data_IF_023660569970
#
_entry.id   IF_023660569970
#
_cell.length_a   1.000
_cell.length_b   1.000
_cell.length_c   1.000
_cell.angle_alpha   90.00
_cell.angle_beta   90.00
_cell.angle_gamma   90.00
#
_symmetry.space_group_name_H-M   'P 1'
#
loop_
_entity.id
_entity.type
_entity.pdbx_description
1 polymer ?
#
# COMPACT_ATOMS: atom_id res chain seq x y z
N UNK A 1 54.72 -12.73 -5.32
CA UNK A 1 53.43 -11.70 -6.09
C UNK A 1 52.52 -12.29 -5.18
N UNK A 2 52.26 -11.39 -3.93
CA UNK A 2 50.92 -11.44 -3.07
C UNK A 2 50.00 -11.16 -3.99
N UNK A 3 48.74 -11.35 -4.44
CA UNK A 3 47.59 -10.46 -4.52
C UNK A 3 46.33 -10.45 -3.67
N UNK A 4 46.26 -9.95 -2.59
CA UNK A 4 44.88 -10.22 -1.62
C UNK A 4 43.63 -9.87 -2.30
N UNK A 5 42.88 -10.70 -2.47
CA UNK A 5 41.76 -10.72 -2.95
C UNK A 5 40.71 -10.50 -1.49
N UNK A 6 40.75 -8.58 -1.73
CA UNK A 6 39.44 -8.15 -0.62
C UNK A 6 38.02 -8.37 -0.82
N UNK A 7 37.49 -9.05 0.41
CA UNK A 7 36.52 -9.25 0.70
C UNK A 7 34.99 -8.83 -0.12
N UNK A 8 35.04 -7.65 -0.13
CA UNK A 8 34.08 -7.16 -0.78
C UNK A 8 33.29 -7.24 -2.28
N UNK A 9 34.32 -8.14 -2.93
CA UNK A 9 33.92 -8.39 -4.67
C UNK A 9 32.67 -9.57 -4.64
N UNK A 10 33.11 -10.32 -3.46
CA UNK A 10 32.08 -11.33 -3.05
C UNK A 10 30.73 -11.17 -2.83
N UNK A 11 30.64 -9.83 -1.40
CA UNK A 11 29.60 -9.58 -1.05
C UNK A 11 28.69 -8.42 -2.50
N UNK A 12 29.40 -8.20 -3.52
CA UNK A 12 28.49 -7.30 -4.44
C UNK A 12 27.78 -8.42 -5.69
N UNK A 13 28.96 -9.23 -5.80
CA UNK A 13 27.91 -10.64 -6.29
C UNK A 13 27.01 -11.24 -5.63
N UNK A 14 27.06 -11.50 -4.89
CA UNK A 14 26.02 -12.23 -3.91
C UNK A 14 24.41 -11.54 -3.74
N UNK A 15 24.45 -10.13 -3.54
CA UNK A 15 23.77 -8.59 -3.84
C UNK A 15 23.05 -9.19 -4.92
N UNK A 16 23.60 -8.87 -6.19
CA UNK A 16 23.48 -8.83 -7.38
C UNK A 16 22.84 -10.06 -7.49
N UNK A 17 23.11 -11.51 -7.48
CA UNK A 17 22.67 -12.77 -7.66
C UNK A 17 20.58 -12.49 -7.37
N UNK A 18 20.82 -12.01 -6.26
CA UNK A 18 19.68 -12.21 -4.92
C UNK A 18 18.62 -11.34 -5.26
N UNK A 19 18.90 -10.03 -6.12
CA UNK A 19 17.94 -9.06 -6.79
C UNK A 19 17.48 -9.59 -8.23
N UNK A 20 17.94 -10.59 -8.74
CA UNK A 20 17.09 -11.15 -10.04
C UNK A 20 16.16 -11.73 -10.43
N UNK A 21 16.48 -12.42 -9.02
CA UNK A 21 15.08 -13.95 -9.13
C UNK A 21 14.12 -13.84 -8.65
N UNK A 22 13.81 -12.68 -7.23
CA UNK A 22 13.25 -12.60 -6.26
C UNK A 22 12.25 -11.54 -7.04
N UNK A 23 12.80 -10.56 -8.10
CA UNK A 23 11.95 -9.63 -8.80
C UNK A 23 11.15 -9.92 -9.45
N UNK A 24 11.35 -11.33 -10.39
CA UNK A 24 10.69 -12.08 -11.83
C UNK A 24 9.62 -13.02 -11.16
N UNK A 25 9.48 -13.18 -9.68
CA UNK A 25 8.45 -13.93 -8.91
C UNK A 25 7.40 -12.98 -8.19
N UNK A 26 7.77 -12.01 -8.12
CA UNK A 26 6.80 -10.66 -7.79
C UNK A 26 6.32 -10.62 -9.26
N UNK A 27 6.19 -10.25 -10.29
CA UNK A 27 5.83 -9.64 -11.69
C UNK A 27 5.05 -10.90 -12.27
N UNK A 28 5.18 -12.50 -11.70
CA UNK A 28 4.55 -13.90 -12.29
C UNK A 28 3.37 -13.73 -11.10
N UNK A 29 2.99 -13.35 -10.28
CA UNK A 29 2.19 -13.97 -9.16
C UNK A 29 1.20 -12.32 -9.18
N UNK A 30 0.95 -11.13 -10.49
CA UNK A 30 0.79 -9.96 -10.23
C UNK A 30 0.38 -8.85 -9.29
N UNK A 31 1.48 -8.82 -8.57
CA UNK A 31 1.08 -7.81 -7.21
C UNK A 31 2.82 -6.55 -7.88
N UNK A 32 1.73 -6.15 -9.05
CA UNK A 32 2.22 -4.79 -9.51
C UNK A 32 1.53 -3.54 -8.88
N UNK A 33 1.66 -3.47 -7.56
CA UNK A 33 1.78 -1.64 -7.44
C UNK A 33 1.95 -2.23 -5.98
N UNK A 34 2.52 -1.45 -5.05
CA UNK A 34 2.97 -0.86 -3.63
C UNK A 34 2.81 -0.36 -2.82
N UNK A 35 0.82 -1.48 -3.12
CA UNK A 35 -0.09 -1.31 -1.88
C UNK A 35 -0.47 -2.78 -0.70
N UNK A 36 0.52 -3.26 -0.75
CA UNK A 36 -0.02 -4.56 -0.30
C UNK A 36 -1.10 -4.21 0.97
N UNK A 37 -1.88 -4.73 1.16
CA UNK A 37 -2.76 -4.72 2.30
C UNK A 37 -2.55 -4.95 3.45
N UNK A 38 -2.69 -3.81 4.62
CA UNK A 38 -2.14 -4.30 6.05
C UNK A 38 -3.01 -5.45 6.47
N UNK A 39 -2.46 -6.29 7.09
CA UNK A 39 -2.52 -7.63 7.50
C UNK A 39 -3.89 -7.42 8.38
N UNK A 40 -5.24 -8.51 8.96
CA UNK A 40 -5.58 -8.07 9.70
C UNK A 40 -5.27 -7.91 11.42
N UNK A 41 -4.09 -8.72 11.87
CA UNK A 41 -3.69 -8.72 12.97
C UNK A 41 -3.00 -7.08 13.14
N UNK A 42 -2.04 -6.64 11.60
CA UNK A 42 -1.50 -5.08 11.75
C UNK A 42 -2.37 -4.06 12.16
N UNK A 43 -4.05 -4.47 11.57
CA UNK A 43 -5.20 -3.36 11.85
C UNK A 43 -5.75 -3.48 13.30
N UNK A 44 -5.90 -4.51 13.83
CA UNK A 44 -6.36 -5.07 15.06
C UNK A 44 -5.19 -3.81 16.26
N UNK A 45 -3.96 -4.23 15.97
CA UNK A 45 -3.02 -3.87 16.76
C UNK A 45 -2.75 -2.49 16.88
N UNK A 46 -3.20 -1.83 15.66
CA UNK A 46 -3.07 -0.53 15.98
C UNK A 46 -4.34 0.32 16.14
N UNK A 47 -5.16 -0.81 16.24
CA UNK A 47 -6.31 -0.15 16.96
C UNK A 47 -7.56 0.66 15.88
N UNK A 48 -7.52 0.40 15.02
CA UNK A 48 -7.89 1.01 13.97
C UNK A 48 -9.73 0.80 14.11
N UNK A 49 -11.07 1.79 14.02
CA UNK A 49 -12.15 1.77 13.95
C UNK A 49 -12.63 1.14 12.71
N UNK A 50 -13.84 -0.22 12.78
CA UNK A 50 -14.13 -0.82 11.84
C UNK A 50 -14.48 -0.18 10.40
N UNK A 51 -14.45 1.48 10.63
CA UNK A 51 -15.42 2.01 9.58
C UNK A 51 -13.98 2.14 8.55
N UNK A 52 -12.45 2.03 9.23
CA UNK A 52 -11.42 2.23 8.35
C UNK A 52 -10.51 0.87 8.34
N UNK A 53 -11.15 -0.09 8.48
CA UNK A 53 -10.07 -1.02 7.79
C UNK A 53 -10.79 -1.62 6.31
N UNK A 54 -10.55 -1.22 5.56
CA UNK A 54 -10.39 -1.09 3.99
C UNK A 54 -8.97 -1.61 3.90
N UNK A 55 -8.88 -1.51 2.21
CA UNK A 55 -8.09 -2.05 1.74
C UNK A 55 -6.86 -0.82 1.92
N UNK A 56 -6.95 0.30 2.21
CA UNK A 56 -6.42 1.30 2.36
C UNK A 56 -5.67 1.44 3.70
N UNK A 57 -6.23 1.04 4.32
CA UNK A 57 -5.37 0.85 5.86
C UNK A 57 -4.21 0.61 6.09
N UNK A 58 -3.26 0.45 5.51
CA UNK A 58 -1.94 0.15 5.20
C UNK A 58 -1.29 1.79 5.11
N UNK A 59 -1.90 2.67 4.38
CA UNK A 59 -1.66 3.64 4.57
C UNK A 59 -2.30 5.09 5.89
N UNK A 60 -2.89 4.69 6.43
CA UNK A 60 -3.67 5.23 7.78
C UNK A 60 -2.71 5.11 8.43
N UNK A 61 -2.38 3.57 9.26
CA UNK A 61 -1.30 3.58 10.00
C UNK A 61 -0.04 4.30 10.22
N UNK A 62 0.55 4.66 9.02
CA UNK A 62 1.49 5.35 9.43
C UNK A 62 1.11 6.74 9.37
N UNK A 63 -0.24 6.97 9.07
CA UNK A 63 -0.39 8.57 8.72
C UNK A 63 -0.44 8.75 10.39
N UNK A 64 -1.66 8.32 11.02
CA UNK A 64 -1.59 7.96 12.92
C UNK A 64 -0.60 8.17 13.57
N UNK A 65 0.38 7.42 13.20
CA UNK A 65 1.91 7.94 13.64
C UNK A 65 2.77 8.59 13.63
N UNK A 66 2.41 9.49 12.38
CA UNK A 66 2.81 10.88 12.19
C UNK A 66 2.06 12.01 12.87
N UNK A 67 0.93 11.48 12.66
CA UNK A 67 -0.28 12.05 13.48
C UNK A 67 -0.13 12.25 15.15
N UNK A 68 0.19 11.45 15.83
CA UNK A 68 1.14 11.47 17.04
C UNK A 68 2.50 11.94 17.33
N UNK A 69 3.07 11.75 16.68
CA UNK A 69 4.27 12.76 16.82
C UNK A 69 4.64 14.03 16.45
N UNK A 70 3.63 14.15 15.44
CA UNK A 70 3.64 15.87 14.92
C UNK A 70 2.21 16.63 15.83
N UNK A 71 1.70 15.44 17.14
CA UNK A 71 0.47 16.24 17.02
C UNK A 71 -0.64 17.05 16.90
N UNK A 72 -0.93 16.48 16.28
CA UNK A 72 -1.90 16.57 14.87
C UNK A 72 -1.56 17.88 14.41
N UNK A 73 -0.67 18.56 13.64
CA UNK A 73 -0.38 19.75 13.39
C UNK A 73 -0.90 19.52 11.68
N UNK A 74 -1.55 20.44 11.57
CA UNK A 74 -2.10 20.07 9.78
C UNK A 74 -1.42 20.33 8.64
N UNK A 75 -0.15 20.94 9.00
CA UNK A 75 0.70 21.23 7.86
C UNK A 75 2.01 20.20 8.07
N UNK A 76 2.07 18.87 8.99
CA UNK A 76 3.37 17.99 8.81
C UNK A 76 3.05 17.08 7.97
N UNK A 77 1.74 16.29 7.97
CA UNK A 77 1.50 15.20 7.71
C UNK A 77 1.19 15.24 6.12
N UNK A 78 1.61 15.89 5.30
CA UNK A 78 0.35 16.29 4.05
C UNK A 78 0.56 15.15 3.05
N UNK A 79 1.84 14.37 3.16
CA UNK A 79 2.31 13.87 2.25
C UNK A 79 1.48 12.46 2.46
N UNK A 80 1.53 11.55 3.66
CA UNK A 80 0.71 10.81 4.19
C UNK A 80 -0.72 10.42 3.69
N UNK A 81 -1.23 12.25 4.12
CA UNK A 81 -2.84 12.35 3.92
C UNK A 81 -3.16 12.23 2.67
N UNK A 82 -2.33 13.34 1.85
CA UNK A 82 -2.99 12.94 0.66
C UNK A 82 -2.52 11.66 -0.41
N UNK A 83 -2.04 11.09 0.21
CA UNK A 83 -1.50 9.43 -0.16
C UNK A 83 -2.78 8.64 0.07
N UNK A 84 -3.15 8.60 1.67
CA UNK A 84 -4.67 7.77 1.82
C UNK A 84 -5.77 8.44 1.30
N UNK A 85 -5.94 9.79 1.42
CA UNK A 85 -7.54 10.20 0.06
C UNK A 85 -7.62 10.38 -0.87
N UNK A 86 -5.85 10.18 -2.04
CA UNK A 86 -5.50 9.52 -2.87
C UNK A 86 -6.62 7.98 -3.16
N UNK A 87 -5.98 7.20 -2.20
CA UNK A 87 -6.43 5.49 -1.75
C UNK A 87 -7.63 5.35 -1.97
N UNK A 88 -8.39 6.22 -1.08
CA UNK A 88 -10.10 6.08 -0.66
C UNK A 88 -10.85 7.14 -2.10
N UNK A 89 -10.17 8.05 -2.71
CA UNK A 89 -11.18 8.33 -3.96
C UNK A 89 -10.89 7.17 -5.16
N UNK A 90 -9.76 6.44 -4.96
CA UNK A 90 -9.90 5.26 -5.98
C UNK A 90 -10.87 4.31 -6.16
N UNK A 91 -11.12 3.82 -4.57
CA UNK A 91 -11.72 3.19 -4.25
C UNK A 91 -13.36 3.20 -4.47
N UNK A 92 -13.42 4.64 -3.83
CA UNK A 92 -14.44 5.42 -4.31
C UNK A 92 -15.46 5.32 -5.62
N UNK A 93 -13.97 5.56 -6.66
CA UNK A 93 -14.33 5.37 -8.12
C UNK A 93 -14.75 3.99 -8.43
N UNK A 94 -14.70 2.84 -7.92
CA UNK A 94 -14.47 1.60 -8.07
C UNK A 94 -15.95 1.11 -7.76
N UNK A 95 -16.61 1.57 -6.58
CA UNK A 95 -17.86 1.56 -6.16
C UNK A 95 -18.88 2.46 -7.35
N UNK A 96 -18.01 3.37 -7.04
CA UNK A 96 -19.46 4.06 -8.41
C UNK A 96 -19.68 3.13 -10.03
N UNK A 97 -18.51 2.86 -10.57
CA UNK A 97 -18.74 2.32 -11.60
C UNK A 97 -19.07 0.44 -11.29
N UNK A 98 -18.92 0.09 -9.83
CA UNK A 98 -20.23 -0.81 -9.40
C UNK A 98 -21.29 -0.70 -9.29
N UNK A 99 -21.79 0.27 -9.34
CA UNK A 99 -23.27 0.83 -9.13
C UNK A 99 -23.85 1.15 -10.10
N UNK A 100 -23.26 1.84 -11.27
CA UNK A 100 -23.61 1.96 -12.58
C UNK A 100 -23.87 0.74 -13.30
N UNK A 101 -23.07 -0.26 -13.39
CA UNK A 101 -23.58 -1.75 -13.68
C UNK A 101 -24.53 -2.04 -13.39
N UNK A 102 -24.49 -1.81 -11.63
CA UNK A 102 -26.17 -2.59 -11.45
C UNK A 102 -27.16 -1.91 -12.03
N UNK A 103 -26.94 -0.10 -11.79
CA UNK A 103 -27.97 0.24 -12.60
C UNK A 103 -28.46 0.09 -14.01
N UNK A 104 -27.28 -0.21 -15.08
CA UNK A 104 -27.81 -0.64 -16.64
C UNK A 104 -28.60 -1.53 -16.40
N UNK A 105 -27.85 -2.66 -15.38
CA UNK A 105 -29.00 -4.70 -15.36
C UNK A 105 -30.39 -4.18 -14.75
N UNK A 106 -30.89 -3.24 -14.04
CA UNK A 106 -31.74 -2.93 -13.65
C UNK A 106 -32.40 -1.50 -14.59
N UNK A 107 -32.57 -1.59 -15.64
CA UNK A 107 -32.98 -0.56 -16.22
C UNK A 107 -32.76 0.49 -16.32
N UNK A 108 -31.95 1.55 -15.02
CA UNK A 108 -31.82 2.98 -14.65
C UNK A 108 -32.74 3.10 -13.19
N UNK A 109 -33.18 1.89 -13.09
CA UNK A 109 -33.88 2.11 -11.79
C UNK A 109 -32.79 2.59 -10.18
N UNK A 110 -33.13 3.97 -9.53
CA UNK A 110 -32.74 3.93 -8.30
C UNK A 110 -33.07 2.91 -7.55
N UNK A 111 -32.46 2.21 -6.64
CA UNK A 111 -32.68 1.60 -5.91
C UNK A 111 -32.92 2.79 -4.25
N UNK A 112 -34.21 3.16 -4.14
CA UNK A 112 -34.52 4.17 -2.90
C UNK A 112 -35.72 3.31 -2.57
#
# INVERSE_FOLDING_TARGET
MTFEINDEHIFYWKVLCKMTVVESAKSTIGLTDGSTPASRQAMSDARLPLAYRDSCAHLLIPLNRCRQEEYYLPWKCETERHTYERCQYEEFKKRVAKMDELRAAKGGERSN
#
